data_IF_575771850618
#
_entry.id   IF_575771850618
#
_cell.length_a   1.000
_cell.length_b   1.000
_cell.length_c   1.000
_cell.angle_alpha   90.00
_cell.angle_beta   90.00
_cell.angle_gamma   90.00
#
_symmetry.space_group_name_H-M   'P 1'
#
loop_
_entity.id
_entity.type
_entity.pdbx_description
1 polymer ?
#
# COMPACT_ATOMS: atom_id res chain seq x y z
N UNK A 1 21.04 -15.10 -16.70
CA UNK A 1 19.98 -14.23 -16.24
C UNK A 1 20.04 -13.32 -15.09
N UNK A 2 19.20 -12.14 -15.02
CA UNK A 2 19.56 -11.35 -13.58
C UNK A 2 18.03 -11.70 -12.84
N UNK A 3 18.38 -12.21 -11.51
CA UNK A 3 16.83 -11.81 -10.82
C UNK A 3 16.27 -11.05 -10.87
N UNK A 4 16.49 -9.52 -11.06
CA UNK A 4 15.93 -8.29 -11.28
C UNK A 4 15.32 -8.19 -12.55
N UNK A 5 15.69 -8.58 -12.81
CA UNK A 5 14.99 -8.91 -14.78
C UNK A 5 13.30 -9.54 -14.66
N UNK A 6 14.19 -10.81 -14.33
CA UNK A 6 12.62 -12.04 -13.98
C UNK A 6 11.73 -11.11 -12.88
N UNK A 7 11.95 -10.56 -11.73
CA UNK A 7 11.13 -9.98 -11.07
C UNK A 7 10.35 -8.84 -11.83
N UNK A 8 11.11 -8.25 -11.97
CA UNK A 8 10.61 -6.81 -13.50
C UNK A 8 9.79 -7.50 -14.01
N UNK A 9 9.78 -8.20 -15.00
CA UNK A 9 8.70 -8.67 -16.07
C UNK A 9 7.51 -9.34 -15.39
N UNK A 10 7.75 -10.05 -14.45
CA UNK A 10 6.39 -10.61 -13.59
C UNK A 10 5.69 -9.43 -13.07
N UNK A 11 6.30 -8.61 -12.42
CA UNK A 11 5.94 -7.40 -11.72
C UNK A 11 4.66 -6.81 -13.04
N UNK A 12 5.35 -6.19 -13.83
CA UNK A 12 5.14 -5.40 -15.03
C UNK A 12 3.23 -6.42 -15.61
N UNK A 13 3.73 -7.66 -15.96
CA UNK A 13 2.41 -8.58 -16.48
C UNK A 13 1.27 -8.75 -15.39
N UNK A 14 1.59 -8.51 -14.25
CA UNK A 14 0.85 -8.64 -12.66
C UNK A 14 0.12 -7.73 -13.06
N UNK A 15 0.62 -6.50 -12.44
CA UNK A 15 0.69 -5.12 -12.27
C UNK A 15 -0.24 -4.97 -13.59
N UNK A 16 0.02 -5.36 -15.06
CA UNK A 16 -0.94 -5.28 -16.04
C UNK A 16 -2.52 -6.01 -15.77
N UNK A 17 -2.74 -7.05 -15.44
CA UNK A 17 -3.52 -7.73 -15.15
C UNK A 17 -4.74 -7.16 -13.92
N UNK A 18 -3.52 -6.46 -12.83
CA UNK A 18 -4.62 -5.48 -11.79
C UNK A 18 -4.64 -4.67 -12.18
N UNK A 19 -4.41 -3.79 -13.51
CA UNK A 19 -5.33 -2.50 -14.09
C UNK A 19 -6.63 -2.78 -14.52
N UNK A 20 -6.38 -3.75 -15.33
CA UNK A 20 -7.97 -4.68 -16.25
C UNK A 20 -8.78 -5.01 -15.11
N UNK A 21 -8.40 -5.99 -14.34
CA UNK A 21 -9.27 -6.25 -13.10
C UNK A 21 -9.73 -5.27 -12.44
N UNK A 22 -9.47 -4.35 -11.95
CA UNK A 22 -10.00 -3.24 -10.90
C UNK A 22 -11.08 -2.57 -11.50
N UNK A 23 -11.60 -2.62 -12.83
CA UNK A 23 -12.42 -2.01 -13.14
C UNK A 23 -13.57 -2.71 -13.63
N UNK A 24 -13.95 -4.09 -13.08
CA UNK A 24 -14.54 -5.10 -12.66
C UNK A 24 -15.12 -5.17 -11.42
N UNK A 25 -14.07 -4.99 -10.55
CA UNK A 25 -14.39 -5.23 -9.36
C UNK A 25 -15.05 -4.07 -8.37
N UNK A 26 -14.77 -2.87 -8.59
CA UNK A 26 -14.78 -1.81 -8.00
C UNK A 26 -14.03 -1.34 -7.04
N UNK A 27 -12.48 -1.66 -7.13
CA UNK A 27 -11.48 -1.94 -6.67
C UNK A 27 -10.61 -0.22 -7.18
N UNK A 28 -9.94 0.32 -6.31
CA UNK A 28 -9.35 1.35 -6.77
C UNK A 28 -8.25 1.33 -7.22
N UNK A 29 -7.69 0.91 -8.50
CA UNK A 29 -6.72 0.55 -9.25
C UNK A 29 -5.49 1.15 -8.64
N UNK A 30 -4.80 2.18 -8.50
CA UNK A 30 -4.04 2.93 -7.79
C UNK A 30 -3.75 2.56 -6.07
N UNK A 31 -5.22 2.15 -6.01
CA UNK A 31 -5.00 1.97 -4.10
C UNK A 31 -3.86 0.76 -4.23
N UNK A 32 -4.71 -0.16 -5.18
CA UNK A 32 -3.92 -1.62 -5.48
C UNK A 32 -2.73 -1.49 -5.50
N UNK A 33 -2.25 -0.25 -6.40
CA UNK A 33 -0.47 0.01 -6.99
C UNK A 33 0.17 0.62 -5.64
N UNK A 34 -0.38 1.05 -4.63
CA UNK A 34 0.26 2.13 -3.21
C UNK A 34 0.09 0.65 -1.93
N UNK A 35 -0.84 -0.31 -2.35
CA UNK A 35 -0.53 -1.55 -1.66
C UNK A 35 0.81 -2.36 -2.02
N UNK A 36 0.70 -2.70 -3.34
CA UNK A 36 2.13 -3.39 -3.90
C UNK A 36 3.26 -2.62 -3.89
N UNK A 37 3.35 -1.01 -3.58
CA UNK A 37 4.66 -0.40 -3.85
C UNK A 37 4.77 -0.32 -2.08
N UNK A 38 3.97 -0.35 -1.57
CA UNK A 38 4.66 -0.07 -0.03
C UNK A 38 5.19 -1.92 0.49
N UNK A 39 4.57 -3.07 -0.06
CA UNK A 39 5.17 -4.28 0.57
C UNK A 39 6.44 -4.03 -0.27
N UNK A 40 6.58 -3.61 -1.32
CA UNK A 40 8.05 -3.77 -1.68
C UNK A 40 8.95 -2.99 -0.88
N UNK A 41 8.45 -1.81 -0.83
CA UNK A 41 9.58 -0.74 0.21
C UNK A 41 9.70 -1.42 1.17
N UNK A 42 8.83 -1.69 2.18
CA UNK A 42 8.64 -2.59 3.53
C UNK A 42 9.73 -3.60 3.43
N UNK A 43 10.53 -3.99 2.13
CA UNK A 43 11.39 -4.63 1.79
C UNK A 43 11.22 -5.90 1.61
N UNK A 44 10.14 -6.22 0.99
CA UNK A 44 9.26 -7.68 0.45
C UNK A 44 8.84 -8.94 1.66
N UNK A 45 8.90 -10.17 1.09
CA UNK A 45 8.75 -10.82 1.90
C UNK A 45 7.64 -11.09 2.74
N UNK A 46 7.24 -12.03 4.10
CA UNK A 46 6.41 -12.11 4.72
C UNK A 46 6.46 -11.03 5.56
N UNK A 47 7.69 -10.17 6.01
CA UNK A 47 7.58 -9.04 6.85
C UNK A 47 7.31 -8.04 6.24
N UNK A 48 7.91 -7.83 5.16
CA UNK A 48 7.47 -6.69 4.34
C UNK A 48 6.15 -6.55 4.04
N UNK A 49 5.42 -7.76 3.98
CA UNK A 49 3.74 -8.27 3.70
C UNK A 49 2.52 -7.56 4.76
N UNK A 50 3.35 -8.00 6.45
CA UNK A 50 2.74 -8.12 7.35
C UNK A 50 3.05 -6.21 7.45
N UNK A 51 4.20 -5.34 7.63
CA UNK A 51 4.81 -4.06 7.96
C UNK A 51 3.86 -3.57 6.76
N UNK A 52 3.56 -3.46 5.50
CA UNK A 52 2.50 -2.84 4.83
C UNK A 52 1.08 -3.06 4.84
N UNK A 53 0.66 -4.03 5.30
CA UNK A 53 -0.57 -4.68 5.90
C UNK A 53 -0.90 -3.38 7.37
N UNK A 54 -0.62 -3.38 8.08
CA UNK A 54 -0.48 -2.90 9.35
C UNK A 54 -0.12 -1.38 9.17
N UNK A 55 0.78 -0.83 8.61
CA UNK A 55 1.08 0.27 8.17
C UNK A 55 -0.24 1.28 7.54
N UNK A 56 -0.46 0.73 6.22
CA UNK A 56 -1.34 1.14 5.50
C UNK A 56 -2.65 0.96 6.06
N UNK A 57 -3.04 0.02 6.99
CA UNK A 57 -4.63 -0.48 7.22
C UNK A 57 -4.53 0.73 8.45
N UNK A 58 -3.34 1.85 9.53
CA UNK A 58 -3.62 3.09 10.41
C UNK A 58 -3.50 3.53 9.51
N UNK A 59 -2.52 4.06 8.31
CA UNK A 59 -2.51 5.26 7.90
C UNK A 59 -4.41 5.56 7.29
N UNK A 60 -5.11 4.58 6.74
CA UNK A 60 -6.56 4.49 6.39
C UNK A 60 -7.39 4.92 7.33
N UNK A 61 -6.88 4.78 8.85
CA UNK A 61 -7.49 5.13 9.69
C UNK A 61 -7.17 6.24 10.40
N UNK A 62 -6.25 6.82 10.25
CA UNK A 62 -5.63 8.23 10.57
C UNK A 62 -5.85 9.26 9.61
N UNK A 63 -6.74 8.81 8.19
CA UNK A 63 -7.20 9.51 7.06
C UNK A 63 -8.64 9.74 7.64
N UNK A 64 -9.41 9.01 8.19
CA UNK A 64 -11.02 9.01 8.36
C UNK A 64 -11.09 9.51 9.05
N UNK A 65 -10.27 9.61 10.22
CA UNK A 65 -10.07 10.35 11.55
C UNK A 65 -9.68 12.25 11.03
N UNK A 66 -9.20 12.43 10.23
CA UNK A 66 -9.19 13.72 9.45
C UNK A 66 -10.19 14.28 8.87
N UNK A 67 -10.54 13.34 8.31
CA UNK A 67 -11.85 13.71 7.45
C UNK A 67 -12.96 13.94 8.44
N UNK A 68 -13.54 12.89 9.63
CA UNK A 68 -14.41 12.77 9.97
C UNK A 68 -14.77 14.14 10.91
N UNK A 69 -13.15 14.61 11.36
CA UNK A 69 -13.21 15.88 12.16
C UNK A 69 -13.08 17.43 11.91
N UNK A 70 -12.90 16.94 11.00
CA UNK A 70 -12.69 18.26 9.93
C UNK A 70 -13.96 18.39 9.50
N UNK A 71 -14.97 17.50 9.68
CA UNK A 71 -16.78 18.38 9.13
C UNK A 71 -16.65 18.41 10.33
N UNK A 72 -17.08 17.70 11.43
CA UNK A 72 -17.49 17.85 12.69
C UNK A 72 -17.10 19.53 13.77
N UNK A 73 -15.88 19.68 13.34
CA UNK A 73 -15.31 20.85 13.95
C UNK A 73 -15.67 22.17 13.07
N UNK A 74 -16.11 22.28 11.71
CA UNK A 74 -16.64 23.04 10.94
C UNK A 74 -16.14 24.54 10.88
N UNK A 75 -14.78 24.71 11.42
CA UNK A 75 -14.27 26.21 10.92
C UNK A 75 -13.16 26.31 9.97
N UNK A 76 -13.06 27.42 9.56
CA UNK A 76 -11.98 27.71 9.12
C UNK A 76 -11.02 27.12 8.76
N UNK A 77 -10.05 26.49 7.56
CA UNK A 77 -9.18 25.65 7.86
C UNK A 77 -9.01 24.25 9.07
N UNK A 78 -9.99 23.70 9.13
CA UNK A 78 -9.61 22.53 9.98
C UNK A 78 -9.23 21.58 9.55
N UNK A 79 -9.51 21.23 8.18
CA UNK A 79 -8.47 20.47 7.39
C UNK A 79 -7.20 20.37 7.23
N UNK A 80 -6.34 21.37 7.45
CA UNK A 80 -5.22 21.92 7.39
C UNK A 80 -4.77 21.44 9.10
N UNK A 81 -5.27 21.91 10.11
CA UNK A 81 -5.65 21.51 11.61
C UNK A 81 -5.08 20.40 11.84
N UNK A 82 -6.43 19.27 11.56
CA UNK A 82 -6.09 17.99 11.65
C UNK A 82 -5.18 17.31 10.89
N UNK A 83 -4.61 18.00 9.64
CA UNK A 83 -3.68 17.48 8.97
C UNK A 83 -2.12 17.34 9.92
N UNK A 84 -1.95 18.57 10.14
CA UNK A 84 -1.31 18.75 10.83
C UNK A 84 -0.91 17.87 12.09
N UNK A 85 -1.99 17.81 12.96
CA UNK A 85 -2.06 16.93 14.18
C UNK A 85 -1.89 15.47 14.26
N UNK A 86 -2.44 14.91 13.65
CA UNK A 86 -1.97 13.60 13.03
C UNK A 86 -1.20 13.14 12.11
N UNK A 87 -0.50 14.20 11.54
CA UNK A 87 0.60 13.78 11.01
C UNK A 87 1.64 13.45 12.12
N UNK A 88 1.79 14.64 13.45
CA UNK A 88 2.09 14.28 14.35
C UNK A 88 2.10 12.79 15.05
N UNK A 89 0.90 12.49 15.33
CA UNK A 89 0.44 10.94 15.83
C UNK A 89 0.99 10.27 15.21
N UNK A 90 0.86 9.83 13.58
CA UNK A 90 1.42 8.86 12.31
C UNK A 90 3.25 8.82 12.68
N UNK A 91 3.39 9.88 13.08
CA UNK A 91 5.05 10.19 12.99
C UNK A 91 5.60 9.50 14.45
N UNK A 92 4.53 9.47 15.68
CA UNK A 92 4.77 9.15 17.09
C UNK A 92 4.31 8.03 17.01
N UNK A 93 3.71 7.29 16.45
CA UNK A 93 3.56 5.96 16.72
C UNK A 93 4.27 5.47 16.19
N UNK A 94 5.30 5.74 15.20
CA UNK A 94 6.50 4.74 14.68
C UNK A 94 7.33 4.34 15.78
N UNK A 95 7.06 4.71 17.16
CA UNK A 95 7.74 4.04 18.49
C UNK A 95 7.39 2.35 18.56
N UNK A 96 6.08 2.25 18.28
CA UNK A 96 5.95 0.86 17.89
C UNK A 96 6.09 -0.41 16.96
N UNK A 97 6.79 -1.07 16.83
CA UNK A 97 7.59 -2.38 16.10
C UNK A 97 7.02 -2.37 14.62
N UNK A 98 5.72 -2.41 14.77
CA UNK A 98 5.10 -2.96 13.43
C UNK A 98 4.72 -1.39 12.67
N UNK A 99 5.33 -0.08 13.18
CA UNK A 99 4.65 0.73 12.25
C UNK A 99 6.26 1.81 12.19
N UNK A 100 6.99 1.46 12.77
CA UNK A 100 8.73 1.40 12.10
C UNK A 100 8.27 2.26 11.10
N UNK A 101 7.61 1.88 9.86
CA UNK A 101 7.78 1.98 8.68
C UNK A 101 6.33 3.13 8.09
N UNK A 102 7.22 4.21 8.55
CA UNK A 102 6.00 5.37 8.74
C UNK A 102 5.53 5.76 6.80
N UNK A 103 6.55 5.77 6.30
CA UNK A 103 6.06 5.79 4.66
C UNK A 103 4.79 4.95 4.54
N UNK A 104 4.48 4.06 5.07
CA UNK A 104 3.36 3.51 4.63
C UNK A 104 2.47 3.29 5.02
N UNK A 105 2.23 4.08 6.74
CA UNK A 105 1.05 5.12 6.65
C UNK A 105 0.76 6.08 6.39
N UNK A 106 1.87 7.30 5.95
CA UNK A 106 1.24 7.85 5.12
C UNK A 106 0.86 7.32 3.60
N UNK A 107 1.30 6.84 2.95
CA UNK A 107 0.48 5.83 1.93
C UNK A 107 -0.63 5.46 2.23
N UNK A 108 -1.22 5.38 2.88
CA UNK A 108 -2.91 4.73 3.87
C UNK A 108 -3.31 5.55 3.82
N UNK A 109 -3.04 6.71 4.29
CA UNK A 109 -3.55 7.99 4.81
C UNK A 109 -3.82 9.04 3.10
N UNK A 110 -2.86 9.12 2.82
CA UNK A 110 -2.68 9.78 1.00
C UNK A 110 -3.77 9.60 0.18
N UNK A 111 -3.91 7.73 0.22
CA UNK A 111 -4.63 6.94 -0.74
C UNK A 111 -5.75 7.27 -0.11
N UNK A 112 -6.27 7.11 0.97
CA UNK A 112 -8.04 6.99 1.69
C UNK A 112 -8.25 8.80 1.22
N UNK A 113 -7.12 9.93 1.72
CA UNK A 113 -7.38 11.30 1.53
C UNK A 113 -7.79 11.29 0.09
N UNK A 114 -6.66 10.92 -1.22
CA UNK A 114 -7.04 10.80 -2.34
C UNK A 114 -8.80 10.32 -3.08
N UNK A 115 -8.63 9.55 -2.62
CA UNK A 115 -10.34 8.87 -2.48
C UNK A 115 -11.55 9.46 -1.97
N UNK A 116 -11.55 10.54 -1.49
CA UNK A 116 -12.67 11.32 -0.92
C UNK A 116 -12.75 10.75 0.41
N UNK A 117 -12.34 9.72 0.99
CA UNK A 117 -12.64 9.36 2.15
C UNK A 117 -13.58 8.04 2.17
N UNK A 118 -13.35 7.67 0.94
CA UNK A 118 -13.76 5.90 0.42
C UNK A 118 -12.86 5.03 1.29
N UNK A 119 -12.85 5.10 2.76
CA UNK A 119 -11.92 3.86 3.07
C UNK A 119 -12.25 2.30 2.96
N UNK A 120 -13.76 1.97 2.40
CA UNK A 120 -14.31 0.75 1.85
C UNK A 120 -13.88 0.35 1.34
N UNK A 121 -13.82 1.16 -0.42
CA UNK A 121 -13.22 0.73 -1.31
C UNK A 121 -11.42 0.89 -1.12
N UNK A 122 -10.87 1.48 -0.97
CA UNK A 122 -9.15 1.24 -0.63
C UNK A 122 -9.11 0.34 0.62
N UNK A 123 -9.38 -0.02 1.20
CA UNK A 123 -8.70 -0.73 2.11
C UNK A 123 -8.66 -2.25 1.93
N UNK A 124 -9.55 -3.06 1.04
CA UNK A 124 -9.75 -4.20 0.31
C UNK A 124 -8.60 -3.72 -1.14
N UNK A 125 -8.51 -3.08 -1.74
CA UNK A 125 -7.80 -2.31 -2.26
C UNK A 125 -6.24 -2.36 -2.22
N UNK A 126 -5.96 -1.81 -1.26
CA UNK A 126 -4.52 -1.64 -0.49
C UNK A 126 -4.08 -3.08 -0.38
N UNK A 127 -4.82 -4.12 0.21
CA UNK A 127 -4.53 -5.58 0.93
C UNK A 127 -4.85 -6.26 -0.13
N UNK A 128 -5.36 -6.32 -1.46
CA UNK A 128 -5.02 -7.05 -2.49
C UNK A 128 -3.92 -6.40 -2.93
N UNK A 129 -3.64 -4.58 -3.10
CA UNK A 129 -2.24 -4.66 -3.93
C UNK A 129 -0.96 -5.61 -2.93
N UNK A 130 -1.05 -5.54 -1.74
CA UNK A 130 -0.04 -6.17 -1.27
C UNK A 130 0.14 -7.69 -1.65
N UNK A 131 -1.09 -8.07 -1.55
CA UNK A 131 -1.20 -9.43 -2.20
C UNK A 131 -0.22 -9.53 -3.36
N UNK A 132 -1.02 -8.93 -4.33
CA UNK A 132 -0.46 -8.84 -5.91
C UNK A 132 1.09 -8.61 -5.54
N UNK A 133 1.73 -7.61 -4.64
CA UNK A 133 3.37 -7.53 -4.91
C UNK A 133 3.87 -9.30 -4.05
N UNK A 134 3.26 -9.89 -3.78
CA UNK A 134 3.77 -11.07 -2.98
C UNK A 134 3.96 -11.97 -4.03
N UNK A 135 2.40 -11.80 -4.90
CA UNK A 135 2.45 -12.67 -5.88
C UNK A 135 3.79 -12.33 -7.11
N UNK A 136 3.81 -10.77 -7.55
CA UNK A 136 4.88 -10.40 -8.13
C UNK A 136 6.47 -11.07 -7.46
N UNK A 137 6.82 -11.01 -6.29
CA UNK A 137 7.53 -11.32 -5.63
C UNK A 137 7.75 -13.05 -5.78
N UNK A 138 6.88 -13.34 -5.53
CA UNK A 138 7.07 -15.35 -5.54
C UNK A 138 6.54 -15.68 -6.90
N UNK A 139 6.54 -15.04 -8.01
CA UNK A 139 6.12 -15.58 -9.57
C UNK A 139 7.86 -15.25 -10.47
N UNK A 140 8.04 -14.03 -9.67
CA UNK A 140 9.60 -13.55 -9.98
C UNK A 140 10.50 -14.53 -9.97
N UNK A 141 10.71 -15.22 -8.87
CA UNK A 141 11.99 -15.98 -8.17
C UNK A 141 11.58 -17.47 -8.81
N UNK A 142 10.19 -17.56 -9.02
CA UNK A 142 10.33 -19.11 -9.68
C UNK A 142 10.41 -19.17 -11.01
N UNK A 143 10.52 -18.15 -11.73
CA UNK A 143 10.87 -17.86 -13.22
C UNK A 143 12.37 -18.02 -12.97
N UNK A 144 12.95 -16.96 -12.33
CA UNK A 144 14.62 -16.80 -12.13
C UNK A 144 15.13 -18.54 -11.65
N UNK A 145 14.45 -19.40 -10.62
CA UNK A 145 15.24 -20.60 -10.59
C UNK A 145 15.00 -21.54 -11.99
N UNK A 146 13.62 -21.29 -12.13
CA UNK A 146 13.49 -22.13 -13.90
C UNK A 146 14.48 -21.96 -14.90
N UNK A 147 14.84 -20.58 -14.93
CA UNK A 147 15.77 -20.30 -16.35
C UNK A 147 17.67 -20.52 -15.67
N UNK A 148 17.92 -20.29 -14.41
CA UNK A 148 18.67 -20.58 -14.02
C UNK A 148 19.09 -22.16 -13.91
N UNK A 149 18.31 -22.77 -13.65
CA UNK A 149 18.53 -24.62 -14.10
C UNK A 149 19.03 -24.64 -15.16
N UNK A 150 18.28 -23.64 -16.41
CA UNK A 150 18.07 -24.56 -17.76
C UNK A 150 19.90 -23.72 -18.20
N UNK A 151 20.66 -23.23 -17.79
CA UNK A 151 21.39 -22.81 -17.89
C UNK A 151 23.00 -23.38 -17.50
N UNK A 152 22.26 -24.86 -16.96
CA UNK A 152 23.14 -25.65 -15.94
C UNK A 152 23.00 -26.80 -16.74
#
# INVERSE_FOLDING_TARGET
MSEIFTLSLMTAILCFGWALGCDFTGLIGFAGFAGCTTFFAAGGRKEGFKTAIFTNVSGIFWAVIIIKLSVLLNISHAGAIMTGIVTFAMCYQSRIKYFTFIPGTFMGCFTTCAANGNWQSVLPSMVFGAVLGVLCESTGKRLYEKLSKKEC
#
